data_IF_016486430505
#
_entry.id   IF_016486430505
#
_cell.length_a   1.000
_cell.length_b   1.000
_cell.length_c   1.000
_cell.angle_alpha   90.00
_cell.angle_beta   90.00
_cell.angle_gamma   90.00
#
_symmetry.space_group_name_H-M   'P 1'
#
loop_
_entity.id
_entity.type
_entity.pdbx_description
1 polymer ?
#
# COMPACT_ATOMS: atom_id res chain seq x y z
N UNK A 1 -12.49 4.50 -6.02
CA UNK A 1 -12.05 4.56 -4.83
C UNK A 1 -10.98 3.26 -4.98
N UNK A 2 -9.42 3.04 -4.84
CA UNK A 2 -8.62 2.27 -4.84
C UNK A 2 -8.05 1.89 -3.79
N UNK A 3 -7.79 0.87 -3.31
CA UNK A 3 -6.73 0.36 -2.02
C UNK A 3 -5.79 -0.29 -2.30
N UNK A 4 -4.63 0.54 -2.58
CA UNK A 4 -3.27 -0.21 -3.22
C UNK A 4 -2.59 -1.06 -2.68
N UNK A 5 -2.00 -2.38 -2.34
CA UNK A 5 -1.27 -2.79 -1.70
C UNK A 5 0.52 -3.13 -1.42
N UNK A 6 1.13 -2.92 -0.90
CA UNK A 6 2.16 -2.61 -0.75
C UNK A 6 3.32 -3.66 -2.08
N UNK A 7 2.57 -4.97 -2.22
CA UNK A 7 3.44 -5.33 -3.26
C UNK A 7 3.33 -4.67 -4.79
N UNK A 8 2.05 -4.21 -4.98
CA UNK A 8 1.90 -3.25 -5.98
C UNK A 8 3.30 -1.87 -6.15
N UNK A 9 2.85 -1.48 -4.73
CA UNK A 9 4.47 -0.40 -4.48
C UNK A 9 5.85 -0.77 -4.85
N UNK A 10 6.13 -2.33 -4.44
CA UNK A 10 7.40 -2.69 -4.63
C UNK A 10 8.06 -3.30 -5.88
N UNK A 11 6.54 -3.28 -6.85
CA UNK A 11 7.18 -3.25 -8.35
C UNK A 11 7.41 -2.10 -9.10
N UNK A 12 6.27 -1.15 -8.56
CA UNK A 12 6.68 0.18 -9.23
C UNK A 12 8.25 0.23 -8.57
N UNK A 13 8.50 0.65 -7.25
CA UNK A 13 9.73 1.27 -6.95
C UNK A 13 10.79 0.29 -7.68
N UNK A 14 10.78 -1.07 -8.08
CA UNK A 14 12.01 -1.56 -8.52
C UNK A 14 11.52 -1.71 -9.96
N UNK A 15 10.40 -1.02 -10.45
CA UNK A 15 10.86 -1.10 -12.31
C UNK A 15 11.83 0.35 -12.49
N UNK A 16 12.55 -0.34 -13.36
CA UNK A 16 13.62 0.89 -13.98
C UNK A 16 13.22 1.36 -15.13
N UNK A 17 11.94 0.71 -15.90
CA UNK A 17 11.66 0.67 -16.87
C UNK A 17 10.67 2.10 -17.24
N UNK A 18 10.00 1.94 -15.77
CA UNK A 18 8.59 3.12 -15.71
C UNK A 18 7.26 2.36 -16.12
N UNK A 19 7.47 0.80 -17.05
CA UNK A 19 6.42 0.44 -17.55
C UNK A 19 5.17 -0.03 -16.51
N UNK A 20 5.78 -0.17 -15.51
CA UNK A 20 4.62 -0.76 -14.18
C UNK A 20 4.31 0.44 -13.63
N UNK A 21 4.84 1.68 -13.72
CA UNK A 21 4.54 3.15 -13.38
C UNK A 21 3.09 3.48 -14.45
N UNK A 22 3.51 3.35 -15.31
CA UNK A 22 2.58 3.87 -16.71
C UNK A 22 1.57 3.29 -16.96
N UNK A 23 1.62 1.77 -16.61
CA UNK A 23 0.05 0.93 -16.60
C UNK A 23 -0.76 1.05 -15.21
N UNK A 24 0.08 1.46 -14.37
CA UNK A 24 -0.81 1.81 -13.06
C UNK A 24 -1.37 3.31 -12.55
N UNK A 25 -0.34 4.51 -13.65
CA UNK A 25 -1.23 6.11 -13.80
C UNK A 25 -2.46 5.16 -14.66
N UNK A 26 -2.09 4.66 -16.04
CA UNK A 26 -3.04 3.95 -16.92
C UNK A 26 -4.54 3.92 -16.26
N UNK A 27 -4.09 2.85 -15.35
CA UNK A 27 -5.30 1.82 -14.36
C UNK A 27 -5.98 3.18 -13.26
N UNK A 28 -5.23 3.79 -12.92
CA UNK A 28 -5.74 4.58 -11.65
C UNK A 28 -7.07 5.29 -12.48
N UNK A 29 -6.66 6.31 -13.83
CA UNK A 29 -7.07 6.95 -14.39
C UNK A 29 -8.45 8.01 -13.43
N UNK A 30 -7.71 8.79 -12.98
CA UNK A 30 -8.64 9.80 -12.37
C UNK A 30 -9.21 9.20 -10.80
N UNK A 31 -9.21 8.00 -10.74
CA UNK A 31 -9.92 7.48 -9.51
C UNK A 31 -8.87 7.86 -7.99
N UNK A 32 -9.85 8.22 -7.33
CA UNK A 32 -9.26 8.20 -5.71
C UNK A 32 -8.45 6.98 -5.40
N UNK A 33 -7.17 7.21 -4.69
CA UNK A 33 -5.74 5.99 -4.72
C UNK A 33 -6.31 6.28 -2.82
N UNK A 34 -6.16 5.64 -2.22
CA UNK A 34 -5.81 5.41 -1.10
C UNK A 34 -4.80 4.26 0.05
N UNK A 35 -3.74 4.49 0.66
CA UNK A 35 -3.40 3.68 1.07
C UNK A 35 -3.94 3.26 2.84
N UNK A 36 -3.78 1.76 3.18
CA UNK A 36 -3.63 1.57 4.53
C UNK A 36 -2.18 1.76 5.02
N UNK A 37 -2.49 2.08 7.20
CA UNK A 37 -1.64 2.27 7.43
C UNK A 37 -0.53 1.28 7.85
N UNK A 38 -0.86 0.44 7.49
CA UNK A 38 -0.04 -1.08 7.19
C UNK A 38 0.83 -1.31 5.55
N UNK A 39 0.49 -0.56 4.96
CA UNK A 39 1.16 -0.33 3.60
C UNK A 39 2.48 0.79 3.78
N UNK A 40 1.74 1.85 4.84
CA UNK A 40 2.93 3.01 4.92
C UNK A 40 3.63 2.40 5.60
N UNK A 41 3.25 1.57 7.24
CA UNK A 41 4.32 1.18 8.27
C UNK A 41 5.33 -0.13 6.91
N UNK A 42 5.28 -0.87 6.43
CA UNK A 42 6.13 -1.57 5.54
C UNK A 42 6.77 -1.21 4.73
N UNK A 43 6.20 0.05 3.73
CA UNK A 43 7.16 0.84 3.03
C UNK A 43 8.13 1.38 3.35
N UNK A 44 7.97 2.34 4.82
CA UNK A 44 8.93 2.97 5.43
C UNK A 44 9.77 2.04 6.10
N UNK A 45 9.88 0.56 6.32
CA UNK A 45 10.85 0.06 7.06
C UNK A 45 11.28 -0.85 5.73
N UNK A 46 10.93 -0.84 5.02
CA UNK A 46 11.97 -1.54 3.40
C UNK A 46 12.91 -0.18 2.89
N UNK A 47 12.95 0.47 3.62
CA UNK A 47 14.40 1.99 3.42
C UNK A 47 15.25 1.65 3.74
N UNK A 48 16.45 1.44 2.61
CA UNK A 48 17.53 0.98 2.90
C UNK A 48 18.51 1.92 4.02
N UNK A 49 17.97 3.39 3.64
CA UNK A 49 19.02 4.34 4.14
C UNK A 49 18.55 5.77 5.10
N UNK A 50 19.19 6.52 5.34
CA UNK A 50 18.01 7.23 5.54
C UNK A 50 17.23 8.65 4.66
N UNK A 51 18.34 8.88 3.46
CA UNK A 51 17.89 9.66 2.06
C UNK A 51 16.44 8.88 1.89
N UNK A 52 16.84 7.51 1.42
CA UNK A 52 15.49 6.86 0.76
C UNK A 52 14.44 6.76 1.68
N UNK A 53 14.59 6.95 3.19
CA UNK A 53 13.73 7.05 3.99
C UNK A 53 13.19 8.66 4.38
N UNK A 54 13.54 9.47 4.25
CA UNK A 54 13.28 10.78 3.93
C UNK A 54 12.45 11.00 3.00
N UNK A 55 12.71 10.54 1.70
CA UNK A 55 11.93 10.84 0.94
C UNK A 55 10.86 9.86 0.53
N UNK A 56 10.64 8.59 1.12
CA UNK A 56 9.43 8.12 1.36
C UNK A 56 8.56 8.78 2.37
N UNK A 57 9.34 8.93 3.56
CA UNK A 57 8.39 9.53 4.45
C UNK A 57 7.34 10.86 3.83
N UNK A 58 7.99 11.74 3.10
CA UNK A 58 7.32 13.34 2.85
C UNK A 58 6.86 12.79 1.14
N UNK A 59 6.96 11.90 0.81
CA UNK A 59 6.08 10.99 -0.44
C UNK A 59 4.54 10.99 0.27
N UNK A 60 4.87 9.79 1.55
CA UNK A 60 3.58 9.47 1.96
C UNK A 60 2.92 10.13 2.88
N UNK A 61 3.38 11.07 3.40
CA UNK A 61 2.67 12.47 4.27
C UNK A 61 1.61 12.58 3.62
N UNK A 62 1.73 12.87 2.31
CA UNK A 62 0.63 13.85 1.63
C UNK A 62 -0.45 12.49 0.75
N UNK A 63 -0.45 11.56 0.85
CA UNK A 63 -1.14 10.30 0.54
C UNK A 63 -2.73 10.35 1.35
N UNK A 64 -3.99 10.02 0.73
CA UNK A 64 -4.95 9.21 1.50
C UNK A 64 -4.83 8.08 2.21
N UNK A 65 -5.41 8.48 3.25
CA UNK A 65 -5.68 6.86 3.98
C UNK A 65 -6.82 6.36 4.80
N UNK A 66 -6.88 5.31 4.38
CA UNK A 66 -7.94 4.40 4.99
C UNK A 66 -7.89 4.03 6.37
N UNK A 67 -8.53 5.12 7.64
CA UNK A 67 -8.22 4.63 9.04
C UNK A 67 -9.11 3.72 8.58
N UNK A 68 -9.06 2.40 9.45
CA UNK A 68 -9.32 1.22 10.66
C UNK A 68 -10.54 1.65 11.49
N UNK A 69 -11.64 0.86 11.58
CA UNK A 69 -12.67 0.77 12.53
C UNK A 69 -12.30 -0.26 13.53
N UNK A 70 -12.70 -0.51 15.03
CA UNK A 70 -13.41 -1.96 15.14
C UNK A 70 -13.50 -2.71 14.62
N UNK A 71 -14.94 -2.13 13.50
CA UNK A 71 -15.34 -3.95 12.85
C UNK A 71 -14.25 -4.41 12.05
N UNK A 72 -13.22 -3.12 11.60
CA UNK A 72 -12.42 -3.99 10.40
C UNK A 72 -11.62 -4.75 11.06
N UNK A 73 -11.29 -4.62 12.38
CA UNK A 73 -10.29 -5.83 13.06
C UNK A 73 -11.17 -6.80 13.17
N UNK A 74 -12.18 -6.80 13.47
CA UNK A 74 -12.81 -8.06 13.43
C UNK A 74 -13.50 -8.97 12.32
N UNK A 75 -13.61 -7.98 11.24
CA UNK A 75 -13.47 -8.68 9.81
C UNK A 75 -12.49 -8.93 9.89
N UNK A 76 -11.00 -8.68 9.91
CA UNK A 76 -10.33 -9.15 9.29
C UNK A 76 -9.58 -10.48 10.21
N UNK A 77 -9.53 -10.67 11.46
CA UNK A 77 -9.68 -11.77 12.21
C UNK A 77 -10.99 -12.85 11.99
N UNK A 78 -11.83 -12.61 10.79
CA UNK A 78 -12.70 -13.37 10.87
C UNK A 78 -12.61 -14.20 9.29
N UNK A 79 -12.06 -13.44 8.21
CA UNK A 79 -11.49 -13.65 7.48
C UNK A 79 -9.84 -14.61 7.68
N UNK A 80 -9.13 -14.59 8.41
CA UNK A 80 -8.00 -15.51 8.92
C UNK A 80 -8.77 -16.92 9.24
N UNK A 81 -9.75 -16.97 10.53
CA UNK A 81 -10.41 -17.71 11.03
C UNK A 81 -10.83 -18.47 9.83
N UNK A 82 -11.88 -18.39 8.87
CA UNK A 82 -12.38 -18.98 7.87
C UNK A 82 -11.46 -19.67 6.83
N UNK A 83 -10.18 -18.75 6.63
CA UNK A 83 -9.10 -19.30 5.66
C UNK A 83 -8.28 -20.50 6.21
N UNK A 84 -8.20 -20.53 7.51
CA UNK A 84 -7.51 -21.25 8.50
C UNK A 84 -8.60 -22.96 8.26
N UNK A 85 -9.79 -22.92 8.08
CA UNK A 85 -10.13 -24.17 8.37
C UNK A 85 -10.96 -24.33 6.45
N UNK A 86 -9.81 -24.11 5.56
CA UNK A 86 -10.40 -24.51 4.23
C UNK A 86 -8.69 -25.10 4.03
N UNK A 87 -7.75 -25.16 4.92
CA UNK A 87 -6.48 -26.11 4.85
C UNK A 87 -5.50 -25.16 4.54
#
# INVERSE_FOLDING_TARGET
MLLIDRSVWISVFRDRTGQIRQKLEAFINDRDVFLARFTQLELLQGSLNEKEWALLSTYLETQGYVELTNDSWQAAARIFYDLRRQG
#
